data_IF_766017011971
#
_entry.id   IF_766017011971
#
_cell.length_a   1.000
_cell.length_b   1.000
_cell.length_c   1.000
_cell.angle_alpha   90.00
_cell.angle_beta   90.00
_cell.angle_gamma   90.00
#
_symmetry.space_group_name_H-M   'P 1'
#
loop_
_entity.id
_entity.type
_entity.pdbx_description
1 polymer ?
#
# COMPACT_ATOMS: atom_id res chain seq x y z
N UNK A 1 -31.28 17.99 -7.38
CA UNK A 1 -31.45 16.12 -7.26
C UNK A 1 -30.28 15.32 -6.70
N UNK A 2 -30.74 14.72 -5.35
CA UNK A 2 -29.59 14.69 -4.44
C UNK A 2 -28.11 14.01 -4.86
N UNK A 3 -27.11 14.33 -4.61
CA UNK A 3 -25.61 13.99 -4.90
C UNK A 3 -25.52 12.79 -3.64
N UNK A 4 -26.68 11.67 -4.00
CA UNK A 4 -26.26 10.87 -3.03
C UNK A 4 -25.14 9.63 -3.12
N UNK A 5 -24.06 10.18 -2.44
CA UNK A 5 -22.56 9.52 -2.37
C UNK A 5 -22.88 7.70 -2.11
N UNK A 6 -23.00 6.97 -2.96
CA UNK A 6 -23.48 5.36 -2.64
C UNK A 6 -21.80 4.79 -2.64
N UNK A 7 -21.23 5.59 -2.77
CA UNK A 7 -19.59 4.69 -2.71
C UNK A 7 -18.82 4.79 -1.54
N UNK A 8 -18.70 3.92 -0.87
CA UNK A 8 -18.29 3.57 0.23
C UNK A 8 -16.62 3.29 0.42
N UNK A 9 -16.04 3.90 1.35
CA UNK A 9 -14.28 3.36 1.70
C UNK A 9 -14.30 3.13 3.33
N UNK A 10 -13.85 1.88 3.40
CA UNK A 10 -14.02 1.00 4.24
C UNK A 10 -12.79 0.66 4.73
N UNK A 11 -11.67 1.08 5.60
CA UNK A 11 -10.44 0.66 6.26
C UNK A 11 -11.02 0.59 7.80
N UNK A 12 -11.18 -0.71 8.11
CA UNK A 12 -11.11 -0.76 9.86
C UNK A 12 -10.24 -2.09 9.83
N UNK A 13 -10.36 -2.03 11.33
CA UNK A 13 -9.20 -2.88 11.94
C UNK A 13 -9.66 -4.45 13.01
N UNK A 14 -10.06 -4.98 12.97
CA UNK A 14 -10.61 -5.96 14.40
C UNK A 14 -9.69 -7.10 14.80
N UNK A 15 -9.71 -7.16 16.09
CA UNK A 15 -8.63 -8.32 16.51
C UNK A 15 -9.72 -8.77 17.77
N UNK A 16 -9.16 -10.12 17.89
CA UNK A 16 -9.26 -11.19 18.64
C UNK A 16 -8.83 -11.29 20.44
N UNK A 17 -7.76 -10.36 19.93
CA UNK A 17 -6.28 -10.26 20.93
C UNK A 17 -5.28 -11.72 20.69
N UNK A 18 -5.59 -12.05 19.00
CA UNK A 18 -4.22 -13.11 18.49
C UNK A 18 -3.92 -13.07 17.39
N UNK A 19 -5.17 -12.54 16.72
CA UNK A 19 -4.78 -12.11 15.36
C UNK A 19 -5.68 -10.56 15.24
N UNK A 20 -4.84 -10.19 13.70
CA UNK A 20 -5.52 -8.69 13.81
C UNK A 20 -6.33 -9.21 12.18
N UNK A 21 -7.10 -8.66 11.68
CA UNK A 21 -7.74 -8.13 10.32
C UNK A 21 -8.22 -6.89 9.91
N UNK A 22 -7.40 -6.23 9.15
CA UNK A 22 -7.34 -4.90 8.49
C UNK A 22 -7.81 -5.18 6.89
N UNK A 23 -9.07 -4.56 6.70
CA UNK A 23 -9.30 -3.90 4.84
C UNK A 23 -8.97 -2.83 4.67
N UNK A 24 -8.92 -3.07 3.03
CA UNK A 24 -8.57 -1.41 2.18
C UNK A 24 -9.80 -2.11 1.41
N UNK A 25 -10.60 -1.33 1.39
CA UNK A 25 -11.80 -1.15 -0.03
C UNK A 25 -12.35 -0.33 -0.16
N UNK A 26 -12.84 -0.43 -1.40
CA UNK A 26 -14.06 0.51 -1.90
C UNK A 26 -15.02 -0.21 -2.59
N UNK A 27 -16.45 0.37 -2.63
CA UNK A 27 -16.99 -0.22 -3.37
C UNK A 27 -17.61 0.54 -4.99
N UNK A 28 -16.34 0.32 -5.44
CA UNK A 28 -16.53 0.41 -6.82
C UNK A 28 -15.24 0.08 -7.64
N UNK A 29 -15.17 -0.46 -8.92
CA UNK A 29 -14.51 -0.99 -10.03
C UNK A 29 -13.33 0.07 -10.22
N UNK A 30 -13.85 1.15 -10.40
CA UNK A 30 -13.13 2.65 -11.23
C UNK A 30 -11.87 2.99 -10.32
N UNK A 31 -12.36 3.11 -8.91
CA UNK A 31 -11.74 3.94 -7.73
C UNK A 31 -10.82 3.39 -6.88
N UNK A 32 -9.97 3.69 -7.03
CA UNK A 32 -9.03 3.68 -5.89
C UNK A 32 -9.46 3.48 -4.15
N UNK A 33 -9.15 2.75 -3.60
CA UNK A 33 -9.37 2.83 -1.88
C UNK A 33 -8.61 3.77 -0.85
N UNK A 34 -9.01 4.11 0.07
CA UNK A 34 -8.37 4.96 1.05
C UNK A 34 -7.20 4.46 1.15
N UNK A 35 -5.88 5.19 1.84
CA UNK A 35 -5.10 4.71 1.57
C UNK A 35 -4.00 4.03 3.29
N UNK A 36 -3.77 3.12 2.72
CA UNK A 36 -3.64 1.72 4.21
C UNK A 36 -2.11 1.08 3.56
N UNK A 37 -1.20 0.83 4.38
CA UNK A 37 -0.11 0.80 4.38
C UNK A 37 0.50 -0.24 5.64
N UNK A 38 1.15 -1.18 5.45
CA UNK A 38 2.16 -2.19 6.57
C UNK A 38 3.45 -2.17 6.76
N UNK A 39 4.13 -2.38 7.60
CA UNK A 39 5.71 -2.59 8.04
C UNK A 39 6.02 -3.53 9.06
N UNK A 40 6.62 -3.89 8.86
CA UNK A 40 6.86 -5.57 9.59
C UNK A 40 8.63 -5.47 9.56
N UNK A 41 8.93 -5.65 11.28
CA UNK A 41 10.09 -5.74 11.41
C UNK A 41 9.97 -6.39 13.30
N UNK A 42 11.34 -5.98 13.89
CA UNK A 42 11.35 -6.93 15.34
C UNK A 42 11.37 -6.16 16.12
N UNK A 43 11.90 -5.04 16.03
CA UNK A 43 11.90 -3.51 16.79
C UNK A 43 11.86 -2.06 16.58
N UNK A 44 10.68 -1.51 16.96
CA UNK A 44 10.25 -0.57 16.76
C UNK A 44 11.41 0.23 17.67
N UNK A 45 12.29 1.59 17.35
CA UNK A 45 12.80 2.25 18.32
C UNK A 45 13.12 3.54 17.74
N UNK A 46 13.39 4.55 18.82
CA UNK A 46 13.87 5.82 18.06
C UNK A 46 15.13 5.74 17.77
N UNK A 47 15.73 6.72 16.82
CA UNK A 47 16.77 7.25 16.18
C UNK A 47 17.15 8.09 16.76
N UNK A 48 18.39 8.41 16.49
CA UNK A 48 19.18 9.21 16.95
C UNK A 48 18.34 10.83 17.10
N UNK A 49 17.84 10.89 16.44
CA UNK A 49 16.88 12.22 16.73
C UNK A 49 15.32 11.99 17.43
N UNK A 50 14.97 12.88 17.99
CA UNK A 50 14.22 12.70 19.10
C UNK A 50 13.10 13.15 18.43
N UNK A 51 11.84 11.86 18.29
CA UNK A 51 10.52 11.66 17.55
C UNK A 51 10.67 11.44 16.20
N UNK A 52 11.71 10.94 16.09
CA UNK A 52 12.20 9.89 14.73
C UNK A 52 12.16 8.19 15.30
N UNK A 53 11.31 7.68 14.48
CA UNK A 53 11.10 6.25 14.85
C UNK A 53 11.26 5.66 13.45
N UNK A 54 11.63 4.56 13.48
CA UNK A 54 11.82 3.29 12.72
C UNK A 54 11.90 1.94 12.97
N UNK A 55 11.57 1.29 11.92
CA UNK A 55 11.08 -0.19 11.94
C UNK A 55 12.63 -0.53 12.14
N UNK A 56 13.26 -1.96 12.83
CA UNK A 56 14.55 -2.22 12.77
C UNK A 56 14.17 -4.21 12.27
N UNK A 57 14.68 -4.35 11.57
CA UNK A 57 14.58 -6.15 11.36
C UNK A 57 16.00 -6.60 11.98
N UNK A 58 16.06 -7.22 13.19
CA UNK A 58 17.33 -7.96 13.54
C UNK A 58 17.77 -9.66 13.35
N UNK A 59 16.45 -9.68 12.62
CA UNK A 59 16.56 -11.39 12.78
C UNK A 59 15.93 -11.80 11.53
N UNK A 60 15.59 -13.12 10.99
CA UNK A 60 14.16 -13.04 9.92
C UNK A 60 13.37 -13.07 10.42
N UNK A 61 12.51 -13.01 11.69
CA UNK A 61 11.52 -12.79 11.63
C UNK A 61 10.57 -11.06 11.78
N UNK A 62 9.48 -11.10 11.48
CA UNK A 62 8.61 -10.14 12.28
C UNK A 62 7.98 -10.19 13.45
N UNK A 63 8.34 -9.90 14.59
CA UNK A 63 8.10 -9.98 15.59
C UNK A 63 7.07 -8.45 16.18
N UNK A 64 6.61 -7.38 15.10
CA UNK A 64 6.18 -6.17 15.24
C UNK A 64 5.26 -6.22 13.43
N UNK A 65 4.60 -5.84 13.93
CA UNK A 65 3.56 -5.48 11.97
C UNK A 65 2.84 -4.13 12.63
N UNK A 66 3.33 -3.12 12.06
CA UNK A 66 2.84 -1.77 12.46
C UNK A 66 1.59 -1.32 11.12
N UNK A 67 0.40 -1.06 11.17
CA UNK A 67 -0.30 -0.66 10.11
C UNK A 67 -1.12 0.74 10.29
N UNK A 68 -1.08 1.32 9.06
CA UNK A 68 -1.46 2.77 9.52
C UNK A 68 -1.80 3.78 7.71
N UNK A 69 -2.53 4.79 7.99
CA UNK A 69 -3.21 5.06 6.68
C UNK A 69 -1.97 5.99 5.83
N UNK A 70 -1.25 6.42 6.78
CA UNK A 70 0.21 6.57 5.92
C UNK A 70 1.57 6.43 6.62
N UNK A 71 2.54 6.50 5.73
CA UNK A 71 3.90 5.48 6.26
C UNK A 71 4.39 6.81 7.76
N UNK A 72 4.61 6.26 9.05
CA UNK A 72 4.78 6.59 9.88
C UNK A 72 6.45 7.51 10.23
N UNK A 73 7.22 6.88 9.02
CA UNK A 73 8.63 6.96 8.93
C UNK A 73 8.88 8.04 7.61
N UNK A 74 10.00 8.52 7.64
CA UNK A 74 10.63 9.23 6.35
C UNK A 74 11.24 7.79 5.76
N UNK A 75 11.78 7.20 6.39
CA UNK A 75 11.90 5.33 6.19
C UNK A 75 11.06 4.48 5.03
N UNK A 76 10.52 5.08 3.77
CA UNK A 76 9.43 4.83 3.23
C UNK A 76 9.99 3.28 2.75
N UNK A 77 10.65 3.03 1.94
CA UNK A 77 10.78 1.54 1.55
C UNK A 77 11.19 0.54 2.66
N UNK A 78 10.81 1.12 3.93
CA UNK A 78 10.06 -0.03 4.63
C UNK A 78 8.76 -0.55 4.73
N UNK A 79 7.64 0.27 4.26
CA UNK A 79 6.38 0.70 4.17
C UNK A 79 5.44 -0.24 3.03
N UNK A 80 4.91 -1.06 3.11
CA UNK A 80 4.52 -1.72 2.12
C UNK A 80 2.64 -1.11 1.91
N UNK A 81 2.12 -0.59 0.62
CA UNK A 81 0.85 -0.55 0.48
C UNK A 81 -0.07 -1.76 0.11
N UNK A 82 -1.01 -1.77 1.04
CA UNK A 82 -2.22 -2.58 1.15
C UNK A 82 -2.53 -2.46 -0.14
N UNK A 83 -2.71 -3.46 -0.94
CA UNK A 83 -3.81 -3.50 -2.45
C UNK A 83 -4.76 -3.12 -2.03
N UNK A 84 -5.13 -2.09 -3.17
CA UNK A 84 -6.98 -2.02 -2.87
C UNK A 84 -7.68 -3.77 -3.18
N UNK A 85 -9.18 -3.52 -2.33
CA UNK A 85 -10.22 -4.49 -2.13
C UNK A 85 -9.63 -5.75 -1.83
N UNK A 86 -8.87 -5.82 -0.42
CA UNK A 86 -8.10 -6.48 0.26
C UNK A 86 -8.09 -6.82 1.88
N UNK A 87 -8.33 -7.74 2.09
CA UNK A 87 -7.99 -8.36 3.62
C UNK A 87 -6.46 -8.57 4.02
N UNK A 88 -5.59 -7.94 5.19
CA UNK A 88 -4.60 -7.93 5.22
C UNK A 88 -4.77 -9.24 6.61
N UNK A 89 -4.16 -10.04 7.16
CA UNK A 89 -4.20 -10.72 8.15
C UNK A 89 -2.77 -10.69 8.47
N UNK A 90 -2.83 -10.49 10.13
CA UNK A 90 -2.00 -10.59 10.95
C UNK A 90 -1.95 -11.46 12.07
N UNK A 91 -1.32 -12.73 12.09
CA UNK A 91 -1.50 -13.67 12.83
C UNK A 91 -0.03 -14.44 13.39
N UNK A 92 0.39 -13.85 14.59
CA UNK A 92 1.89 -14.06 14.98
C UNK A 92 2.78 -13.08 13.89
N UNK A 93 3.63 -13.87 13.62
CA UNK A 93 4.62 -12.97 12.58
C UNK A 93 4.13 -13.13 11.39
N UNK A 94 3.39 -13.87 10.77
CA UNK A 94 2.82 -13.88 9.59
C UNK A 94 1.69 -12.62 8.90
N UNK A 95 2.02 -12.48 8.04
CA UNK A 95 1.42 -11.08 7.65
C UNK A 95 0.97 -11.65 6.12
N UNK A 96 -0.27 -12.12 6.01
CA UNK A 96 -1.41 -12.61 4.95
C UNK A 96 -1.77 -11.67 4.18
N UNK A 97 -1.72 -11.70 2.29
CA UNK A 97 -2.69 -10.56 2.18
C UNK A 97 -4.06 -11.38 0.89
N UNK A 98 -4.85 -11.57 1.42
CA UNK A 98 -5.79 -11.94 0.45
C UNK A 98 -7.14 -10.58 -0.39
N UNK A 99 -7.30 -11.23 -1.64
CA UNK A 99 -8.52 -10.11 -2.30
C UNK A 99 -9.49 -10.26 -1.97
N UNK A 100 -10.30 -8.96 -2.11
CA UNK A 100 -12.06 -9.45 -1.66
C UNK A 100 -12.50 -9.53 -2.99
N UNK A 101 -13.02 -11.06 -3.26
CA UNK A 101 -13.62 -11.71 -3.88
C UNK A 101 -15.38 -10.56 -4.43
N UNK A 102 -15.50 -9.91 -4.64
CA UNK A 102 -16.72 -8.92 -5.00
C UNK A 102 -17.36 -8.59 -6.30
N UNK A 103 -18.49 -7.89 -6.18
CA UNK A 103 -19.01 -7.53 -7.40
C UNK A 103 -17.98 -6.12 -8.13
N UNK A 104 -16.84 -6.12 -7.23
CA UNK A 104 -16.09 -4.94 -7.75
C UNK A 104 -14.60 -5.35 -7.97
N UNK A 105 -14.29 -6.75 -7.55
CA UNK A 105 -13.32 -7.41 -7.58
C UNK A 105 -12.59 -7.28 -9.10
N UNK A 106 -11.31 -7.02 -9.31
CA UNK A 106 -11.15 -7.57 -11.07
C UNK A 106 -9.98 -8.35 -10.71
N UNK A 107 -9.51 -9.44 -11.59
CA UNK A 107 -8.48 -10.59 -11.66
C UNK A 107 -7.61 -9.51 -12.70
N UNK A 108 -7.49 -8.50 -13.22
CA UNK A 108 -6.23 -8.27 -14.09
C UNK A 108 -5.18 -7.75 -12.52
N UNK A 109 -4.50 -7.83 -12.57
CA UNK A 109 -3.55 -7.29 -11.52
C UNK A 109 -2.64 -5.68 -12.07
N UNK A 110 -3.31 -5.40 -13.45
CA UNK A 110 -2.60 -4.15 -13.74
C UNK A 110 -3.81 -3.14 -13.86
N UNK A 111 -4.53 -3.77 -13.40
CA UNK A 111 -5.96 -2.71 -13.78
C UNK A 111 -6.17 -1.73 -12.71
N UNK A 112 -5.80 -0.43 -13.56
CA UNK A 112 -5.58 0.67 -13.53
C UNK A 112 -6.82 1.43 -12.90
N UNK A 113 -6.72 2.34 -11.96
CA UNK A 113 -7.67 2.70 -10.57
C UNK A 113 -7.62 4.26 -10.11
N UNK A 114 -8.18 5.25 -10.27
CA UNK A 114 -8.28 6.41 -9.71
C UNK A 114 -8.38 6.26 -8.51
N UNK A 115 -7.43 7.74 -8.04
CA UNK A 115 -7.37 8.09 -6.38
C UNK A 115 -8.27 8.91 -6.20
N UNK A 116 -9.27 9.21 -7.22
CA UNK A 116 -9.69 11.10 -7.47
C UNK A 116 -10.46 10.73 -6.25
N UNK A 117 -11.62 9.94 -5.77
CA UNK A 117 -12.74 9.80 -4.87
C UNK A 117 -11.55 9.42 -3.53
N UNK A 118 -10.92 9.36 -3.40
CA UNK A 118 -10.06 9.05 -1.91
C UNK A 118 -9.61 10.02 -1.91
N UNK A 119 -9.05 11.35 -2.82
CA UNK A 119 -8.69 12.19 -2.84
C UNK A 119 -10.03 13.50 -2.22
N UNK A 120 -10.92 13.23 -2.83
CA UNK A 120 -11.81 14.60 -2.49
C UNK A 120 -12.09 13.87 -1.02
N UNK A 121 -11.95 13.12 -0.33
CA UNK A 121 -12.10 12.72 0.95
C UNK A 121 -11.01 12.95 1.79
N UNK A 122 -10.22 13.49 1.19
CA UNK A 122 -8.84 13.71 1.84
C UNK A 122 -8.33 12.42 2.64
N UNK A 123 -8.57 11.18 1.97
CA UNK A 123 -8.17 9.85 2.68
C UNK A 123 -7.20 9.13 1.66
N UNK A 124 -6.23 9.94 0.77
CA UNK A 124 -5.09 9.57 0.59
C UNK A 124 -3.87 10.02 0.86
N UNK A 125 -3.02 9.39 0.86
CA UNK A 125 -1.33 9.56 1.59
C UNK A 125 -0.93 11.13 0.87
N UNK A 126 0.02 12.09 1.33
CA UNK A 126 0.90 12.89 0.52
C UNK A 126 2.13 12.27 0.57
N UNK A 127 2.49 11.29 0.54
CA UNK A 127 4.07 10.61 0.41
C UNK A 127 4.37 10.94 -0.81
N UNK A 128 4.93 11.63 -1.13
CA UNK A 128 6.31 12.23 -2.58
C UNK A 128 6.76 11.30 -3.16
N UNK A 129 5.95 10.79 -4.03
CA UNK A 129 5.86 9.55 -5.07
C UNK A 129 4.83 9.05 -5.73
N UNK A 130 3.72 9.15 -5.28
CA UNK A 130 2.65 9.37 -5.61
C UNK A 130 1.36 10.92 -5.58
N UNK A 131 2.48 11.51 -6.32
CA UNK A 131 1.38 12.87 -6.35
C UNK A 131 0.22 12.48 -7.36
N UNK A 132 -0.83 12.80 -7.60
CA UNK A 132 -2.15 12.85 -8.41
C UNK A 132 -2.39 14.23 -7.31
N UNK A 133 -1.76 15.47 -8.14
CA UNK A 133 -1.99 16.91 -7.80
C UNK A 133 -4.03 16.76 -7.97
N UNK A 134 -4.70 17.55 -7.45
CA UNK A 134 -6.28 17.94 -8.23
C UNK A 134 -5.88 18.61 -8.99
N UNK A 135 -6.72 17.57 -10.46
CA UNK A 135 -6.79 18.88 -11.52
C UNK A 135 -8.04 19.60 -11.76
N UNK A 136 -7.54 21.08 -11.00
CA UNK A 136 -8.55 22.22 -10.71
C UNK A 136 -8.23 23.46 -11.57
N UNK A 137 -8.77 23.82 -13.03
CA UNK A 137 -8.89 25.00 -13.82
C UNK A 137 -8.06 25.69 -13.98
N UNK A 138 -7.88 26.12 -15.12
CA UNK A 138 -7.29 27.10 -16.18
C UNK A 138 -6.65 28.60 -16.09
N UNK A 139 -5.62 28.55 -15.80
CA UNK A 139 -5.58 30.23 -15.89
C UNK A 139 -4.12 29.92 -16.88
N UNK A 140 -4.50 31.26 -17.86
CA UNK A 140 -3.50 31.50 -18.87
C UNK A 140 -1.53 32.16 -18.54
N UNK A 141 -0.82 31.45 -18.93
CA UNK A 141 -0.06 31.88 -18.87
C UNK A 141 0.49 32.82 -20.08
N UNK A 142 1.79 33.87 -19.40
CA UNK A 142 1.79 34.67 -20.52
C UNK A 142 3.50 34.37 -21.40
N UNK A 143 3.54 34.37 -22.51
CA UNK A 143 4.63 34.44 -23.45
C UNK A 143 6.00 34.83 -22.66
N UNK A 144 7.06 34.17 -22.57
CA UNK A 144 8.27 34.42 -22.24
C UNK A 144 9.28 32.83 -22.88
N UNK A 145 10.43 33.35 -23.35
CA UNK A 145 11.07 32.38 -24.64
C UNK A 145 12.23 31.29 -23.73
N UNK A 146 11.78 29.88 -24.71
CA UNK A 146 12.01 28.75 -24.05
C UNK A 146 13.68 28.74 -24.27
N UNK A 147 13.89 28.04 -22.88
CA UNK A 147 15.16 27.83 -22.25
C UNK A 147 15.03 25.83 -22.32
N UNK A 148 15.87 25.06 -23.24
CA UNK A 148 15.51 24.17 -23.22
C UNK A 148 16.45 23.34 -22.37
N UNK A 149 15.62 22.74 -21.42
CA UNK A 149 16.76 21.66 -20.23
C UNK A 149 16.17 20.24 -20.62
N UNK A 150 16.49 19.11 -21.49
CA UNK A 150 16.28 17.61 -22.11
C UNK A 150 16.67 17.56 -20.94
N UNK A 151 15.24 16.94 -20.36
CA UNK A 151 15.37 15.62 -18.74
C UNK A 151 14.73 14.23 -19.46
N UNK A 152 15.59 13.87 -19.81
CA UNK A 152 15.06 12.57 -20.81
C UNK A 152 14.06 11.32 -19.69
N UNK A 153 12.55 10.88 -20.64
CA UNK A 153 12.53 10.19 -20.03
C UNK A 153 12.69 9.22 -19.25
N UNK A 154 12.97 8.84 -17.72
CA UNK A 154 13.27 7.59 -17.38
C UNK A 154 12.57 6.20 -17.38
N UNK A 155 13.18 5.24 -18.06
CA UNK A 155 12.69 3.95 -18.38
C UNK A 155 11.58 3.43 -17.81
N UNK A 156 10.71 3.02 -18.09
CA UNK A 156 9.89 1.56 -17.62
C UNK A 156 11.32 0.58 -17.56
N UNK A 157 10.95 0.13 -16.16
CA UNK A 157 11.82 -1.15 -16.10
C UNK A 157 10.95 -2.33 -15.62
N UNK A 158 10.40 -3.25 -17.10
CA UNK A 158 9.92 -4.64 -17.13
C UNK A 158 10.03 -5.37 -15.53
N UNK A 159 9.26 -4.91 -14.71
CA UNK A 159 8.74 -6.13 -13.42
C UNK A 159 8.23 -7.15 -13.78
N UNK A 160 8.68 -7.79 -14.75
CA UNK A 160 8.03 -9.56 -15.19
C UNK A 160 9.49 -10.01 -14.34
N UNK A 161 8.61 -11.04 -13.81
CA UNK A 161 9.67 -12.38 -13.54
C UNK A 161 10.34 -11.80 -12.13
N UNK A 162 9.54 -11.87 -10.90
CA UNK A 162 9.70 -12.38 -9.66
C UNK A 162 8.93 -13.59 -9.48
N UNK A 163 8.97 -14.58 -10.17
CA UNK A 163 8.23 -15.77 -9.92
C UNK A 163 8.31 -16.07 -8.78
N UNK A 164 7.55 -16.67 -7.98
CA UNK A 164 7.50 -17.37 -6.44
C UNK A 164 7.97 -18.51 -6.90
N UNK A 165 9.59 -18.31 -7.11
CA UNK A 165 10.22 -19.74 -6.49
C UNK A 165 10.63 -20.14 -4.89
N UNK A 166 9.43 -20.34 -4.44
CA UNK A 166 9.32 -20.75 -2.64
C UNK A 166 10.56 -22.12 -2.90
N UNK A 167 11.27 -22.05 -2.51
CA UNK A 167 12.28 -23.70 -2.83
C UNK A 167 11.50 -24.91 -2.13
N UNK A 168 11.05 -25.20 -2.71
CA UNK A 168 10.78 -27.08 -1.85
C UNK A 168 11.82 -27.47 -1.41
N UNK A 169 12.33 -27.09 -0.45
CA UNK A 169 13.03 -27.58 0.56
C UNK A 169 12.64 -29.71 1.00
N UNK A 170 12.43 -29.81 -0.03
CA UNK A 170 12.31 -32.01 0.47
C UNK A 170 13.90 -31.89 1.27
N UNK A 171 13.68 -31.78 2.32
CA UNK A 171 14.43 -33.02 3.21
C UNK A 171 13.52 -33.68 3.56
N UNK A 172 13.79 -35.20 3.02
CA UNK A 172 13.34 -36.32 3.27
C UNK A 172 13.30 -36.80 4.86
N UNK A 173 12.05 -36.95 5.39
CA UNK A 173 12.38 -37.76 6.94
C UNK A 173 12.04 -38.84 6.95
N UNK A 174 12.25 -39.72 6.79
CA UNK A 174 11.68 -41.15 6.57
C UNK A 174 11.08 -41.44 8.55
N UNK A 175 9.98 -42.17 8.06
CA UNK A 175 9.11 -42.63 9.30
C UNK A 175 9.91 -44.02 9.26
N UNK A 176 10.14 -44.46 10.98
CA UNK A 176 10.35 -45.65 10.84
C UNK A 176 8.93 -46.53 11.12
N UNK A 177 8.52 -47.48 10.96
CA UNK A 177 7.25 -48.74 11.21
C UNK A 177 8.20 -48.85 12.81
#
# INVERSE_FOLDING_TARGET
MTDLEVRSLLNFAVTDGHSVICTRYVSSKTDEAASLYFSSGTKWKEGKVKGDFKMERHDKGADIVLVASEPLTFERHNWVTVPTNSILTIHKQNVLIHPIIDEFYDGDPNHDRSSGFAVSKGLVSKAPGTTVAPEGEGVPRPNGPANTVSTACGARRDIDSLTLEMHRNTSGVALPS
#
